data_IF_175504364541
#
_entry.id   IF_175504364541
#
_cell.length_a   1.000
_cell.length_b   1.000
_cell.length_c   1.000
_cell.angle_alpha   90.00
_cell.angle_beta   90.00
_cell.angle_gamma   90.00
#
_symmetry.space_group_name_H-M   'P 1'
#
loop_
_entity.id
_entity.type
_entity.pdbx_description
1 polymer ?
#
# COMPACT_ATOMS: atom_id res chain seq x y z
N UNK A 1 5.00 -9.02 -11.11
CA UNK A 1 5.64 -8.41 -12.25
C UNK A 1 5.75 -6.76 -11.76
N UNK A 2 4.77 -6.15 -10.87
CA UNK A 2 5.20 -4.64 -10.76
C UNK A 2 6.25 -4.44 -9.93
N UNK A 3 6.35 -5.36 -9.05
CA UNK A 3 7.98 -4.83 -8.16
C UNK A 3 8.91 -6.11 -8.29
N UNK A 4 8.75 -6.65 -9.75
CA UNK A 4 10.07 -7.52 -9.77
C UNK A 4 10.94 -6.41 -10.60
N UNK A 5 12.59 -6.46 -10.15
CA UNK A 5 13.48 -6.05 -10.82
C UNK A 5 13.59 -4.39 -10.66
N UNK A 6 12.70 -3.80 -9.74
CA UNK A 6 12.51 -2.76 -9.06
C UNK A 6 13.35 -2.22 -7.98
N UNK A 7 13.40 -0.88 -7.58
CA UNK A 7 14.02 -0.29 -6.44
C UNK A 7 13.13 -0.53 -5.61
N UNK A 8 13.81 -0.84 -4.09
CA UNK A 8 13.17 -0.68 -2.90
C UNK A 8 12.33 0.70 -2.62
N UNK A 9 11.39 0.30 -1.73
CA UNK A 9 10.78 1.67 -1.48
C UNK A 9 11.36 2.35 -0.90
N UNK A 10 11.01 4.12 -0.55
CA UNK A 10 11.45 4.90 0.12
C UNK A 10 11.70 4.79 1.82
N UNK A 11 12.88 4.57 2.39
CA UNK A 11 12.90 4.63 3.82
C UNK A 11 11.85 5.40 4.78
N UNK A 12 11.25 6.66 4.08
CA UNK A 12 10.13 7.55 4.56
C UNK A 12 8.73 7.38 4.17
N UNK A 13 8.31 6.09 3.36
CA UNK A 13 7.35 5.46 3.32
C UNK A 13 7.11 4.04 3.50
N UNK A 14 5.77 4.16 4.54
CA UNK A 14 5.40 3.08 4.58
C UNK A 14 4.38 2.48 3.96
N UNK A 15 5.00 1.14 3.25
CA UNK A 15 4.09 0.36 2.33
C UNK A 15 3.33 -0.98 3.10
N UNK A 16 1.83 -0.65 2.85
CA UNK A 16 1.08 -2.04 3.07
C UNK A 16 0.04 -2.43 2.31
N UNK A 17 0.31 -4.20 2.04
CA UNK A 17 -0.53 -4.89 1.41
C UNK A 17 -1.69 -5.67 2.18
N UNK A 18 -2.72 -5.52 2.62
CA UNK A 18 -4.16 -6.28 2.97
C UNK A 18 -4.87 -6.90 2.29
N UNK A 19 -4.22 -8.35 2.67
CA UNK A 19 -5.22 -9.61 2.00
C UNK A 19 -5.62 -10.23 2.74
N UNK A 20 -5.94 -12.07 2.14
CA UNK A 20 -6.55 -12.85 2.69
C UNK A 20 -5.63 -13.79 3.40
N UNK A 21 -5.61 -14.63 4.42
CA UNK A 21 -4.65 -15.81 4.58
C UNK A 21 -4.14 -16.94 3.34
N UNK A 22 -5.62 -17.14 2.91
CA UNK A 22 -5.53 -18.05 1.30
C UNK A 22 -4.68 -17.53 0.01
N UNK A 23 -4.96 -16.32 0.06
CA UNK A 23 -3.94 -15.30 -1.13
C UNK A 23 -2.92 -15.25 -0.29
N UNK A 24 -2.64 -15.25 1.11
CA UNK A 24 -0.91 -14.82 1.63
C UNK A 24 0.04 -16.41 1.15
N UNK A 25 -1.16 -17.42 1.18
CA UNK A 25 -0.64 -18.61 1.52
C UNK A 25 0.16 -18.83 0.20
N UNK A 26 -1.11 -18.67 -1.14
CA UNK A 26 -0.62 -18.66 -2.41
C UNK A 26 0.61 -17.89 -2.99
N UNK A 27 0.57 -16.75 -2.44
CA UNK A 27 1.40 -15.58 -2.59
C UNK A 27 3.14 -16.39 -1.85
N UNK A 28 3.07 -16.53 -0.74
CA UNK A 28 4.26 -17.50 -0.33
C UNK A 28 4.88 -18.32 -1.52
N UNK A 29 3.95 -19.44 -1.82
CA UNK A 29 3.86 -20.55 -2.44
C UNK A 29 4.90 -19.81 -4.10
N UNK A 30 4.26 -18.72 -4.01
CA UNK A 30 4.70 -18.87 -5.39
C UNK A 30 6.34 -17.12 -5.14
N UNK A 31 6.38 -16.90 -4.17
CA UNK A 31 7.76 -16.37 -3.67
C UNK A 31 6.95 -14.58 -3.60
N UNK A 32 6.00 -14.11 -4.24
CA UNK A 32 5.95 -12.82 -4.25
C UNK A 32 5.55 -12.02 -3.26
N UNK A 33 5.30 -12.89 -1.34
CA UNK A 33 5.59 -12.49 -1.12
C UNK A 33 6.56 -11.94 -0.58
N UNK A 34 7.92 -12.97 -0.71
CA UNK A 34 8.95 -12.49 -0.17
C UNK A 34 9.55 -11.74 -1.53
N UNK A 35 9.15 -11.25 -2.39
CA UNK A 35 9.49 -9.95 -3.24
C UNK A 35 9.05 -8.54 -2.88
N UNK A 36 7.51 -8.84 -2.54
CA UNK A 36 7.10 -7.24 -1.78
C UNK A 36 8.15 -7.05 -0.27
N UNK A 37 8.07 -8.02 0.77
CA UNK A 37 8.95 -8.03 1.85
C UNK A 37 10.51 -7.36 1.55
N UNK A 38 10.97 -7.68 0.76
CA UNK A 38 12.56 -7.60 0.08
C UNK A 38 12.35 -5.99 -0.45
N UNK A 39 10.84 -5.45 -1.04
CA UNK A 39 11.23 -4.42 -1.79
C UNK A 39 10.61 -3.24 -0.36
N UNK A 40 10.57 -3.73 0.77
CA UNK A 40 10.17 -3.21 2.40
C UNK A 40 8.37 -3.06 2.32
N UNK A 41 7.73 -3.56 2.04
CA UNK A 41 5.99 -4.01 2.05
C UNK A 41 5.87 -4.77 3.12
N UNK A 42 4.72 -4.83 3.94
CA UNK A 42 4.50 -5.39 4.72
C UNK A 42 3.09 -5.99 4.52
N UNK A 43 2.93 -7.04 5.03
CA UNK A 43 1.84 -7.77 4.80
C UNK A 43 0.47 -7.69 6.02
N UNK A 44 -0.54 -7.57 5.66
CA UNK A 44 -1.54 -7.60 6.83
C UNK A 44 -2.41 -8.38 6.11
N UNK A 45 -2.79 -9.44 7.58
CA UNK A 45 -4.32 -10.50 7.86
C UNK A 45 -5.12 -10.20 8.24
N UNK A 46 -6.24 -10.80 8.20
CA UNK A 46 -7.32 -10.58 8.96
C UNK A 46 -7.70 -9.38 9.47
N UNK A 47 -7.57 -8.80 9.03
CA UNK A 47 -7.77 -6.78 9.36
C UNK A 47 -7.60 -6.37 8.44
N UNK A 48 -8.67 -4.65 8.40
CA UNK A 48 -8.46 -4.06 7.79
C UNK A 48 -7.55 -2.86 8.31
N UNK A 49 -6.60 -2.19 7.73
CA UNK A 49 -5.86 -1.04 8.34
C UNK A 49 -6.51 0.25 9.10
N UNK A 50 -7.34 0.42 8.36
CA UNK A 50 -8.44 1.35 8.70
C UNK A 50 -9.38 0.70 10.07
N UNK A 51 -9.94 0.25 10.79
CA UNK A 51 -10.33 -0.62 11.30
C UNK A 51 -9.62 -0.91 12.86
N UNK A 52 -8.38 -1.85 12.51
CA UNK A 52 -7.33 -1.51 13.63
C UNK A 52 -5.83 -0.90 13.48
N UNK A 53 -6.03 -0.31 13.74
CA UNK A 53 -4.47 0.82 13.78
C UNK A 53 -3.11 0.42 13.78
N UNK A 54 -2.80 -0.13 12.66
CA UNK A 54 -1.55 -0.90 12.43
C UNK A 54 -0.68 0.12 11.98
N UNK A 55 -1.19 1.56 11.45
CA UNK A 55 -0.57 2.43 11.20
C UNK A 55 0.61 3.16 11.81
N UNK A 56 1.52 3.46 11.10
CA UNK A 56 2.65 4.66 12.01
C UNK A 56 1.52 5.70 12.77
N UNK A 57 1.65 5.85 13.80
CA UNK A 57 1.31 7.13 14.35
C UNK A 57 0.98 8.44 13.94
N UNK A 58 1.97 8.11 13.34
CA UNK A 58 3.08 10.03 12.31
C UNK A 58 2.17 9.92 11.41
N UNK A 59 1.53 8.71 10.37
CA UNK A 59 1.26 8.89 9.00
C UNK A 59 -0.09 10.25 9.05
N UNK A 60 -0.08 10.95 8.15
CA UNK A 60 -1.42 12.34 7.87
C UNK A 60 -1.80 11.70 6.50
N UNK A 61 -1.31 11.14 5.74
CA UNK A 61 -1.40 10.73 4.29
C UNK A 61 -1.40 9.43 3.93
N UNK A 62 -2.40 8.89 3.28
CA UNK A 62 -2.22 7.63 2.73
C UNK A 62 -2.62 7.51 1.21
N UNK A 63 -1.53 7.18 0.38
CA UNK A 63 -2.33 6.60 -1.17
C UNK A 63 -2.68 4.98 -1.73
N UNK A 64 -3.93 5.33 -1.69
CA UNK A 64 -4.57 3.57 -1.52
C UNK A 64 -5.22 3.27 -3.12
N UNK A 65 -5.31 1.91 -3.01
CA UNK A 65 -6.09 1.75 -4.53
C UNK A 65 -7.39 1.05 -4.14
N UNK A 66 -7.84 0.93 -3.04
CA UNK A 66 -9.14 1.12 -2.35
C UNK A 66 -9.77 2.01 -1.87
N UNK A 67 -10.99 1.80 -2.92
CA UNK A 67 -12.57 3.10 -2.67
C UNK A 67 -12.83 3.05 -0.86
N UNK A 68 -13.19 1.65 -0.60
CA UNK A 68 -13.14 1.65 0.72
C UNK A 68 -12.47 2.11 1.55
N UNK A 69 -11.19 1.70 1.52
CA UNK A 69 -10.33 2.95 2.36
C UNK A 69 -9.83 4.28 2.37
N UNK A 70 -10.17 4.71 0.93
CA UNK A 70 -9.92 5.79 0.84
C UNK A 70 -11.03 6.53 1.27
N UNK A 71 -12.45 5.98 1.22
CA UNK A 71 -13.49 6.95 2.20
C UNK A 71 -13.73 6.90 3.79
N UNK A 72 -13.69 5.64 4.33
CA UNK A 72 -13.81 5.64 5.60
C UNK A 72 -12.13 6.13 6.58
N UNK A 73 -10.80 5.76 5.91
CA UNK A 73 -9.81 6.06 6.73
C UNK A 73 -9.95 7.78 7.04
N UNK A 74 -10.47 8.32 6.50
CA UNK A 74 -10.65 9.75 7.09
C UNK A 74 -11.25 10.18 8.52
N UNK A 75 -12.39 9.27 8.48
CA UNK A 75 -13.66 9.71 9.48
C UNK A 75 -13.18 8.60 10.67
N UNK A 76 -12.42 7.26 10.58
CA UNK A 76 -11.81 6.67 11.09
C UNK A 76 -10.59 6.65 12.12
N UNK A 77 -9.82 7.65 11.01
CA UNK A 77 -8.20 7.67 11.46
C UNK A 77 -7.77 8.75 11.59
N UNK A 78 -8.29 9.89 11.15
CA UNK A 78 -7.88 11.49 10.74
C UNK A 78 -7.05 11.25 9.90
N UNK A 79 -6.83 10.74 9.01
CA UNK A 79 -6.10 10.73 8.18
C UNK A 79 -6.61 11.43 6.65
N UNK A 80 -5.83 11.81 5.57
CA UNK A 80 -5.84 12.64 4.70
C UNK A 80 -5.26 11.25 3.70
N UNK A 81 -7.05 10.94 2.43
CA UNK A 81 -6.41 9.78 1.29
C UNK A 81 -6.32 10.40 -0.36
N UNK A 82 -5.78 9.67 -0.64
CA UNK A 82 -5.34 9.81 -2.17
C UNK A 82 -5.52 8.38 -2.73
N UNK A 83 -6.66 8.38 -3.93
CA UNK A 83 -7.01 7.12 -4.33
C UNK A 83 -6.14 7.68 -5.47
N UNK A 84 -5.98 6.05 -5.97
CA UNK A 84 -4.47 5.86 -6.91
C UNK A 84 -4.61 4.70 -7.30
N UNK A 85 -4.13 4.21 -8.59
CA UNK A 85 -3.92 3.05 -9.14
C UNK A 85 -2.79 1.95 -8.46
N UNK A 86 -2.33 0.74 -8.47
CA UNK A 86 -1.59 -0.38 -7.88
C UNK A 86 -0.25 0.41 -8.59
N UNK A 87 -0.50 0.42 -9.62
CA UNK A 87 1.41 1.19 -10.31
C UNK A 87 1.18 2.66 -9.56
N UNK A 88 0.17 3.55 -9.50
CA UNK A 88 0.96 4.72 -8.68
C UNK A 88 1.35 4.66 -7.44
N UNK A 89 0.43 4.06 -6.21
CA UNK A 89 0.85 3.40 -5.25
C UNK A 89 2.60 2.73 -5.37
N UNK A 90 2.89 2.27 -5.88
CA UNK A 90 4.03 1.40 -6.00
C UNK A 90 5.01 2.52 -6.85
N UNK A 91 4.99 3.09 -7.37
CA UNK A 91 5.78 4.35 -8.26
C UNK A 91 6.14 5.52 -7.19
N UNK A 92 4.77 5.86 -6.60
CA UNK A 92 5.29 6.67 -5.37
C UNK A 92 6.15 6.04 -4.20
N UNK A 93 5.42 5.21 -3.73
CA UNK A 93 6.24 4.34 -3.01
C UNK A 93 8.09 4.37 -2.76
N UNK A 94 8.67 4.06 -3.96
CA UNK A 94 9.77 4.05 -4.32
C UNK A 94 10.22 5.64 -4.59
N UNK A 95 9.41 6.19 -5.16
CA UNK A 95 10.20 7.91 -4.92
C UNK A 95 9.81 8.69 -3.94
N UNK A 96 9.43 8.25 -2.66
CA UNK A 96 8.89 8.55 -1.58
C UNK A 96 8.10 10.15 -1.80
N UNK A 97 7.09 10.14 -2.68
CA UNK A 97 6.76 11.58 -2.78
C UNK A 97 5.47 10.55 -3.59
N UNK A 98 4.21 11.57 -3.63
CA UNK A 98 2.87 11.56 -4.38
C UNK A 98 3.33 11.43 -6.30
N UNK A 99 3.48 10.09 -6.69
CA UNK A 99 3.79 10.30 -7.89
C UNK A 99 2.30 9.48 -8.90
N UNK A 100 1.62 10.96 -9.77
CA UNK A 100 0.23 10.17 -10.18
C UNK A 100 0.38 10.06 -11.84
N UNK A 101 -0.13 9.60 -12.71
CA UNK A 101 -0.23 9.41 -14.35
C UNK A 101 -1.67 9.93 -14.23
N UNK A 102 -1.98 11.46 -14.26
CA UNK A 102 -2.64 12.29 -15.10
C UNK A 102 -3.86 11.78 -15.70
N UNK A 103 -3.50 11.22 -17.14
CA UNK A 103 -4.25 10.45 -17.60
C UNK A 103 -5.31 9.38 -17.30
N UNK A 104 -5.28 8.77 -16.32
CA UNK A 104 -6.38 7.89 -15.19
C UNK A 104 -7.29 9.17 -14.43
N UNK A 105 -7.26 10.07 -14.00
CA UNK A 105 -8.35 11.08 -13.38
C UNK A 105 -8.44 12.92 -14.10
N UNK A 106 -8.27 12.58 -15.79
CA UNK A 106 -8.79 13.58 -16.71
C UNK A 106 -9.92 12.39 -17.46
#
# INVERSE_FOLDING_TARGET
KELEGGDKFSPSIDFYVSTSRGVLERAEALGYAQILKNAGGRIVTDTCTYVTPILNPKIKTVMTNSGKWAWYAPGNLGIETILGSVKECITSARAGKLVRNDALWF
#
